data_IF_650993713795
#
_entry.id   IF_650993713795
#
_cell.length_a   1.000
_cell.length_b   1.000
_cell.length_c   1.000
_cell.angle_alpha   90.00
_cell.angle_beta   90.00
_cell.angle_gamma   90.00
#
_symmetry.space_group_name_H-M   'P 1'
#
loop_
_entity.id
_entity.type
_entity.pdbx_description
1 polymer ?
#
# COMPACT_ATOMS: atom_id res chain seq x y z
N UNK A 1 -11.80 -15.43 14.43
CA UNK A 1 -11.46 -15.45 12.53
C UNK A 1 -10.53 -14.81 12.29
N UNK A 2 -9.19 -15.30 12.02
CA UNK A 2 -8.35 -14.84 10.94
C UNK A 2 -8.90 -15.13 9.63
N UNK A 3 -9.01 -13.89 8.90
CA UNK A 3 -9.26 -14.01 7.31
C UNK A 3 -8.13 -14.12 6.76
N UNK A 4 -7.64 -14.40 5.24
CA UNK A 4 -6.73 -14.14 4.34
C UNK A 4 -7.41 -13.59 3.68
N UNK A 5 -6.68 -12.37 2.56
CA UNK A 5 -6.76 -11.49 1.82
C UNK A 5 -5.73 -11.30 0.14
N UNK A 6 -6.27 -11.53 -0.57
CA UNK A 6 -4.83 -11.22 -1.24
C UNK A 6 -4.78 -9.29 -1.53
N UNK A 7 -3.06 -9.50 -1.19
CA UNK A 7 -2.70 -7.92 -1.59
C UNK A 7 -3.31 -7.11 -3.05
N UNK A 8 -3.56 -6.29 -3.29
CA UNK A 8 -3.99 -5.86 -4.72
C UNK A 8 -2.39 -5.47 -5.95
N UNK A 9 -1.54 -5.14 -4.69
CA UNK A 9 -0.30 -4.78 -5.41
C UNK A 9 0.69 -6.25 -5.64
N UNK A 10 1.03 -6.98 -4.87
CA UNK A 10 1.97 -8.36 -4.91
C UNK A 10 1.33 -9.55 -5.41
N UNK A 11 -0.12 -9.55 -5.68
CA UNK A 11 -0.67 -10.02 -5.76
C UNK A 11 -0.85 -11.70 -4.54
N UNK A 12 0.05 -11.36 -3.17
CA UNK A 12 0.40 -12.34 -2.56
C UNK A 12 -0.61 -12.60 -1.33
N UNK A 13 -1.31 -13.36 -0.89
CA UNK A 13 -2.02 -13.86 0.40
C UNK A 13 -1.54 -13.08 1.45
N UNK A 14 -1.92 -12.43 2.19
CA UNK A 14 -1.32 -11.77 3.46
C UNK A 14 -2.66 -12.45 5.05
N UNK A 15 -2.44 -12.49 6.47
CA UNK A 15 -2.88 -12.75 7.43
C UNK A 15 -3.72 -11.23 7.70
N UNK A 16 -4.95 -11.08 7.55
CA UNK A 16 -5.85 -9.91 8.69
C UNK A 16 -5.76 -10.58 9.62
N UNK A 17 -5.18 -9.56 10.55
CA UNK A 17 -4.94 -10.55 12.16
C UNK A 17 -6.07 -9.26 13.20
N UNK A 18 -6.31 -8.10 12.87
CA UNK A 18 -7.20 -7.51 13.54
C UNK A 18 -8.51 -6.82 12.22
N UNK A 19 -9.32 -6.62 13.22
CA UNK A 19 -11.07 -6.47 13.21
C UNK A 19 -10.68 -4.60 13.15
N UNK A 20 -9.80 -4.32 11.75
CA UNK A 20 -9.96 -2.85 11.07
C UNK A 20 -11.11 -2.58 11.31
N UNK A 21 -11.87 -1.13 11.16
CA UNK A 21 -13.09 -1.04 10.52
C UNK A 21 -13.44 -0.80 9.32
N UNK A 22 -11.85 -0.28 8.51
CA UNK A 22 -11.71 -0.53 7.37
C UNK A 22 -10.67 -2.21 7.11
N UNK A 23 -11.39 -2.57 5.85
CA UNK A 23 -10.50 -3.62 5.08
C UNK A 23 -9.33 -3.56 4.82
N UNK A 24 -8.14 -3.83 5.13
CA UNK A 24 -7.09 -3.70 4.55
C UNK A 24 -6.76 -4.30 2.89
N UNK A 25 -6.51 -3.14 1.89
CA UNK A 25 -6.50 -3.70 0.83
C UNK A 25 -4.69 -4.01 0.27
N UNK A 26 -4.01 -4.16 0.90
CA UNK A 26 -2.82 -4.51 0.06
C UNK A 26 -1.81 -5.06 1.96
N UNK A 27 -1.14 -5.94 1.76
CA UNK A 27 0.11 -6.51 2.66
C UNK A 27 0.70 -5.37 3.18
N UNK A 28 1.35 -6.34 4.58
CA UNK A 28 2.14 -4.66 5.34
C UNK A 28 3.10 -4.24 4.65
N UNK A 29 3.77 -4.94 3.60
CA UNK A 29 5.36 -4.09 2.60
C UNK A 29 4.64 -3.40 1.57
N UNK A 30 3.36 -3.64 0.98
CA UNK A 30 3.00 -2.77 -0.36
C UNK A 30 2.33 -1.37 1.01
N UNK A 31 1.41 -1.82 1.58
CA UNK A 31 0.71 -0.69 2.46
C UNK A 31 2.04 0.55 2.91
N UNK A 32 3.26 0.18 3.56
CA UNK A 32 4.35 0.76 3.95
C UNK A 32 5.38 1.76 2.71
N UNK A 33 4.90 0.88 1.74
CA UNK A 33 6.07 1.12 0.47
C UNK A 33 4.92 2.51 0.04
N UNK A 34 3.92 2.16 -0.33
CA UNK A 34 2.66 3.17 -0.48
C UNK A 34 2.65 4.71 0.87
N UNK A 35 2.52 4.43 1.53
CA UNK A 35 3.05 5.55 2.97
C UNK A 35 4.40 6.41 2.83
N UNK A 36 5.54 5.07 2.61
CA UNK A 36 6.86 6.49 2.16
C UNK A 36 6.62 6.80 0.76
N UNK A 37 6.10 6.55 -0.61
CA UNK A 37 6.16 7.14 -1.49
C UNK A 37 4.95 8.13 -1.36
N UNK A 38 3.65 8.21 -0.71
CA UNK A 38 2.72 9.39 -0.44
C UNK A 38 3.61 10.39 0.55
N UNK A 39 4.48 9.89 1.73
CA UNK A 39 5.31 10.93 2.57
C UNK A 39 6.45 11.60 1.72
N UNK A 40 6.86 11.00 0.39
CA UNK A 40 7.73 12.04 -1.11
C UNK A 40 7.40 12.60 -1.50
N UNK A 41 5.51 12.53 -1.57
CA UNK A 41 5.01 13.18 -2.80
C UNK A 41 5.50 14.56 -2.86
N UNK A 42 5.50 15.11 -1.47
CA UNK A 42 5.94 16.76 -1.26
C UNK A 42 7.24 16.96 -2.18
N UNK A 43 8.22 16.01 -1.89
CA UNK A 43 9.48 16.41 -2.71
C UNK A 43 9.63 15.73 -4.11
N UNK A 44 8.53 15.19 -4.73
CA UNK A 44 8.16 15.55 -6.08
C UNK A 44 7.76 16.67 -6.52
N UNK A 45 8.77 17.28 -7.12
CA UNK A 45 9.10 18.74 -8.06
C UNK A 45 8.20 18.26 -9.28
N UNK A 46 7.57 19.24 -9.86
CA UNK A 46 6.94 19.29 -11.43
C UNK A 46 8.10 18.94 -12.28
N UNK A 47 9.54 19.31 -12.01
CA UNK A 47 10.17 18.36 -12.80
C UNK A 47 10.71 16.71 -13.08
N UNK A 48 10.08 16.13 -12.32
CA UNK A 48 10.18 14.83 -12.23
C UNK A 48 9.00 14.09 -13.09
N UNK A 49 8.12 14.98 -12.94
CA UNK A 49 6.54 15.12 -13.98
C UNK A 49 6.93 15.33 -15.62
N UNK A 50 8.10 15.50 -16.11
CA UNK A 50 8.02 15.49 -17.39
C UNK A 50 7.79 14.16 -18.29
N UNK A 51 6.80 13.55 -18.64
CA UNK A 51 6.00 12.73 -19.65
C UNK A 51 7.13 13.06 -21.06
N UNK A 52 7.80 11.65 -21.35
CA UNK A 52 7.95 11.25 -22.65
C UNK A 52 7.59 11.57 -23.65
#
# INVERSE_FOLDING_TARGET
MEKTKICQDCKKEFKITKKTRYERKYCDKCSKKRKKDYEKIHTITFEDCEDE
#
